data_IF_533496033417
#
_entry.id   IF_533496033417
#
_cell.length_a   1.000
_cell.length_b   1.000
_cell.length_c   1.000
_cell.angle_alpha   90.00
_cell.angle_beta   90.00
_cell.angle_gamma   90.00
#
_symmetry.space_group_name_H-M   'P 1'
#
loop_
_entity.id
_entity.type
_entity.pdbx_description
1 polymer ?
#
# COMPACT_ATOMS: atom_id res chain seq x y z
N UNK A 1 -9.24 5.96 14.24
CA UNK A 1 -9.96 4.69 14.78
C UNK A 1 -8.71 4.32 14.13
N UNK A 2 -8.41 3.30 15.48
CA UNK A 2 -6.75 2.42 14.68
C UNK A 2 -7.34 1.13 13.92
N UNK A 3 -5.84 0.99 13.59
CA UNK A 3 -5.92 -0.39 12.90
C UNK A 3 -6.13 -1.61 14.07
N UNK A 4 -6.94 -2.54 13.52
CA UNK A 4 -7.00 -3.91 14.07
C UNK A 4 -6.98 -5.36 13.25
N UNK A 5 -6.94 -5.35 11.96
CA UNK A 5 -6.92 -6.42 11.34
C UNK A 5 -4.76 -6.64 11.73
N UNK A 6 -4.59 -8.21 11.78
CA UNK A 6 -3.13 -7.96 11.71
C UNK A 6 -2.10 -8.08 10.40
N UNK A 7 -2.73 -7.79 9.15
CA UNK A 7 -2.33 -7.81 7.93
C UNK A 7 -2.06 -6.31 7.78
N UNK A 8 -3.38 -5.36 8.37
CA UNK A 8 -2.79 -4.15 7.82
C UNK A 8 -2.39 -3.70 8.82
N UNK A 9 -1.82 -4.04 9.65
CA UNK A 9 -0.82 -3.59 11.12
C UNK A 9 0.43 -3.32 10.86
N UNK A 10 0.85 -5.24 9.86
CA UNK A 10 2.37 -5.39 9.49
C UNK A 10 2.67 -4.54 8.34
N UNK A 11 1.15 -4.00 7.22
CA UNK A 11 1.45 -3.21 6.22
C UNK A 11 1.59 -1.63 7.01
N UNK A 12 1.13 -1.20 7.69
CA UNK A 12 1.43 0.19 8.68
C UNK A 12 2.68 0.00 9.03
N UNK A 13 3.21 -0.93 9.88
CA UNK A 13 4.75 -1.15 10.13
C UNK A 13 5.48 -0.81 9.14
N UNK A 14 5.22 -1.45 7.98
CA UNK A 14 6.63 -1.57 6.33
C UNK A 14 6.10 0.25 6.04
N UNK A 15 5.52 0.70 6.00
CA UNK A 15 5.12 2.26 5.56
C UNK A 15 5.64 2.94 6.38
N UNK A 16 5.79 2.53 7.92
CA UNK A 16 6.40 3.01 8.93
C UNK A 16 8.03 3.27 8.91
N UNK A 17 8.57 2.73 8.54
CA UNK A 17 9.91 1.73 8.35
C UNK A 17 10.27 2.37 6.68
N UNK A 18 9.29 2.41 5.79
CA UNK A 18 10.01 3.74 4.76
C UNK A 18 10.17 5.14 5.25
N UNK A 19 9.30 5.35 6.10
CA UNK A 19 8.92 7.08 6.13
C UNK A 19 10.46 7.00 7.32
N UNK A 20 10.81 6.23 7.77
CA UNK A 20 12.45 6.31 8.56
C UNK A 20 13.61 6.06 8.14
N UNK A 21 13.67 5.23 7.19
CA UNK A 21 14.77 4.97 6.46
C UNK A 21 14.97 5.56 4.71
N UNK A 22 13.37 6.25 4.52
CA UNK A 22 13.81 6.70 2.80
C UNK A 22 14.48 8.09 3.35
N UNK A 23 15.16 8.22 2.01
CA UNK A 23 15.49 10.03 1.83
C UNK A 23 14.41 11.05 2.37
N UNK A 24 15.30 12.00 2.61
CA UNK A 24 14.43 13.11 2.88
C UNK A 24 13.07 13.13 1.60
N UNK A 25 11.84 13.85 1.71
CA UNK A 25 10.96 14.15 0.44
C UNK A 25 11.56 14.79 -0.29
N UNK A 26 11.63 14.42 -1.47
CA UNK A 26 11.99 15.04 -2.96
C UNK A 26 13.55 14.48 -3.32
N UNK A 27 14.31 14.11 -2.25
CA UNK A 27 15.40 13.61 -2.18
C UNK A 27 15.67 12.62 -3.04
N UNK A 28 16.70 12.53 -3.90
CA UNK A 28 17.66 11.01 -3.97
C UNK A 28 18.50 10.84 -2.82
N UNK A 29 18.35 9.31 -2.66
CA UNK A 29 19.20 8.52 -1.73
C UNK A 29 19.12 7.04 -1.59
N UNK A 30 19.25 6.10 -0.83
CA UNK A 30 19.32 5.11 -1.13
C UNK A 30 18.23 4.80 -0.11
N UNK A 31 17.26 3.69 -0.33
CA UNK A 31 16.29 2.85 0.47
C UNK A 31 16.72 1.32 -0.24
N UNK A 32 16.96 0.62 0.93
CA UNK A 32 17.70 -1.28 1.54
C UNK A 32 18.38 -1.23 -0.01
N UNK A 33 19.43 -0.10 -0.05
CA UNK A 33 20.75 -0.16 -0.83
C UNK A 33 20.67 0.86 -2.35
N UNK A 34 19.33 0.59 -3.30
CA UNK A 34 18.62 0.88 -4.13
C UNK A 34 18.32 2.60 -3.74
N UNK A 35 19.18 3.03 -5.04
CA UNK A 35 18.55 5.01 -5.19
C UNK A 35 17.13 4.87 -5.61
N UNK A 36 16.26 5.57 -4.39
CA UNK A 36 15.19 5.76 -4.51
C UNK A 36 14.47 7.51 -4.19
N UNK A 37 14.16 7.85 -4.85
CA UNK A 37 13.66 8.89 -4.48
C UNK A 37 12.33 9.21 -3.76
N UNK A 38 12.07 9.77 -2.61
CA UNK A 38 11.38 9.67 -1.53
C UNK A 38 10.09 10.60 -2.52
N UNK A 39 9.07 10.36 -2.91
CA UNK A 39 7.92 11.02 -3.74
C UNK A 39 6.57 10.24 -3.49
N UNK A 40 5.45 10.78 -3.80
CA UNK A 40 4.23 10.35 -4.07
C UNK A 40 4.15 9.49 -4.89
N UNK A 41 4.51 9.35 -5.89
CA UNK A 41 4.41 8.09 -6.84
C UNK A 41 5.03 6.87 -6.11
N UNK A 42 6.47 7.02 -5.54
CA UNK A 42 6.83 5.99 -5.16
C UNK A 42 6.26 5.84 -3.86
N UNK A 43 5.63 6.06 -2.93
CA UNK A 43 5.55 5.71 -1.87
C UNK A 43 3.79 4.95 -2.53
N UNK A 44 3.32 5.68 -3.24
CA UNK A 44 2.38 4.66 -3.57
C UNK A 44 2.25 3.76 -4.17
N UNK A 45 3.04 3.54 -5.00
CA UNK A 45 3.71 2.21 -6.02
C UNK A 45 4.32 1.24 -4.64
N UNK A 46 5.12 1.66 -3.43
CA UNK A 46 5.53 0.49 -2.28
C UNK A 46 4.73 0.12 -1.81
N UNK A 47 3.35 1.07 -1.64
CA UNK A 47 1.86 0.62 -0.62
C UNK A 47 1.67 -1.25 -1.64
N UNK A 48 1.08 -0.41 -2.76
CA UNK A 48 0.61 -1.54 -3.83
C UNK A 48 1.69 -2.86 -4.19
N UNK A 49 2.73 -2.41 -4.16
CA UNK A 49 4.05 -4.18 -4.33
C UNK A 49 3.48 -4.70 -3.54
N UNK A 50 3.43 -3.79 -2.18
CA UNK A 50 3.42 -4.87 -0.75
C UNK A 50 2.40 -5.84 -0.58
N UNK A 51 1.12 -5.03 -0.85
CA UNK A 51 -0.11 -5.65 -0.86
C UNK A 51 -0.04 -6.63 -1.99
N UNK A 52 0.31 -6.52 -3.28
CA UNK A 52 0.12 -7.24 -3.91
C UNK A 52 1.11 -8.70 -3.65
N UNK A 53 1.86 -8.62 -3.08
CA UNK A 53 3.62 -9.51 -3.30
C UNK A 53 2.89 -10.93 -3.61
N UNK A 54 2.36 -11.31 -2.56
CA UNK A 54 2.07 -12.82 -1.89
C UNK A 54 0.73 -13.12 -3.22
N UNK A 55 -0.23 -12.69 -3.74
CA UNK A 55 -0.77 -12.91 -5.08
C UNK A 55 -1.51 -11.85 -5.77
N UNK A 56 -0.03 -11.22 -6.44
CA UNK A 56 0.32 -10.52 -7.40
C UNK A 56 -1.07 -10.71 -8.69
N UNK A 57 -1.35 -11.52 -9.63
CA UNK A 57 -2.51 -11.15 -10.48
C UNK A 57 -4.07 -11.17 -9.56
N UNK A 58 -3.96 -12.07 -8.60
CA UNK A 58 -5.53 -12.27 -8.00
C UNK A 58 -5.84 -10.61 -7.33
N UNK A 59 -5.11 -10.01 -6.37
CA UNK A 59 -4.48 -8.17 -6.02
C UNK A 59 -4.97 -7.75 -7.54
N UNK A 60 -4.00 -7.50 -8.41
CA UNK A 60 -3.90 -6.61 -9.68
C UNK A 60 -5.09 -6.83 -10.53
N UNK A 61 -5.82 -7.69 -10.47
CA UNK A 61 -6.78 -8.06 -11.45
C UNK A 61 -8.03 -7.60 -11.01
N UNK A 62 -8.04 -7.58 -9.56
CA UNK A 62 -9.38 -6.76 -9.14
C UNK A 62 -9.85 -5.07 -8.64
N UNK A 63 -8.37 -4.94 -8.73
CA UNK A 63 -7.73 -3.19 -8.40
C UNK A 63 -7.77 -3.06 -10.17
N UNK A 64 -7.69 -3.16 -11.08
CA UNK A 64 -7.72 -3.25 -12.56
C UNK A 64 -8.82 -3.23 -12.94
N UNK A 65 -9.47 -3.75 -12.42
CA UNK A 65 -11.67 -3.17 -12.28
C UNK A 65 -12.01 -2.11 -12.15
N UNK A 66 -11.36 -1.92 -10.88
CA UNK A 66 -11.63 -0.86 -9.69
C UNK A 66 -10.66 0.42 -10.09
N UNK A 67 -9.94 0.34 -10.67
CA UNK A 67 -9.17 1.80 -11.03
C UNK A 67 -8.82 1.64 -12.96
N UNK A 68 -9.94 1.40 -13.17
CA UNK A 68 -10.72 1.88 -14.74
C UNK A 68 -11.07 3.36 -14.85
N UNK A 69 -10.44 3.98 -16.24
CA UNK A 69 -10.20 5.40 -16.39
C UNK A 69 -11.69 5.16 -17.70
N UNK A 70 -11.93 6.37 -17.56
CA UNK A 70 -13.09 6.89 -19.04
C UNK A 70 -12.64 6.49 -20.36
N UNK A 71 -11.18 6.25 -20.56
CA UNK A 71 -10.79 6.05 -21.60
C UNK A 71 -10.77 4.44 -22.10
N UNK A 72 -10.92 3.77 -20.97
CA UNK A 72 -11.31 2.31 -21.38
C UNK A 72 -9.58 1.44 -20.53
N UNK A 73 -8.75 2.24 -20.53
CA UNK A 73 -7.12 2.61 -19.63
C UNK A 73 -7.73 1.81 -18.25
N UNK A 74 -6.98 1.32 -17.34
CA UNK A 74 -6.97 0.90 -15.99
C UNK A 74 -5.30 1.71 -15.47
N UNK A 75 -5.48 2.72 -14.59
CA UNK A 75 -4.28 3.02 -13.78
C UNK A 75 -3.46 1.98 -13.30
N UNK A 76 -3.57 0.53 -13.14
CA UNK A 76 -3.31 -0.73 -12.67
C UNK A 76 -3.25 -1.48 -13.84
N UNK A 77 -2.51 -1.94 -14.46
CA UNK A 77 -2.44 -2.81 -15.44
C UNK A 77 -1.29 -3.38 -16.12
N UNK A 78 -1.14 -4.32 -16.56
CA UNK A 78 -0.53 -5.07 -17.26
C UNK A 78 -0.01 -4.89 -19.16
N UNK A 79 -0.69 -4.16 -19.21
CA UNK A 79 -0.19 -2.91 -20.38
C UNK A 79 0.44 -1.69 -19.59
N UNK A 80 1.79 -1.23 -19.71
CA UNK A 80 1.80 -0.14 -19.07
C UNK A 80 2.62 1.03 -20.55
N UNK A 81 2.02 0.39 -21.97
CA UNK A 81 2.59 1.41 -23.03
C UNK A 81 1.78 2.65 -23.20
N UNK A 82 0.64 2.93 -22.16
CA UNK A 82 -0.22 4.11 -22.69
C UNK A 82 -0.05 5.26 -21.21
N UNK A 83 0.65 4.03 -20.46
CA UNK A 83 1.23 5.27 -19.04
C UNK A 83 2.36 6.52 -19.48
N UNK A 84 2.09 7.93 -18.58
CA UNK A 84 3.27 8.89 -18.68
C UNK A 84 4.14 8.13 -17.69
N UNK A 85 4.09 7.53 -16.53
CA UNK A 85 5.09 6.94 -15.77
C UNK A 85 4.90 5.58 -15.24
N UNK A 86 4.86 4.58 -16.23
CA UNK A 86 4.91 3.05 -15.35
C UNK A 86 5.82 3.29 -14.29
N UNK A 87 5.09 2.63 -13.29
CA UNK A 87 5.86 2.14 -12.14
C UNK A 87 5.76 0.39 -11.81
N UNK A 88 6.79 -0.27 -11.86
CA UNK A 88 6.29 -1.73 -12.13
C UNK A 88 6.31 -2.24 -10.67
N UNK A 89 5.02 -2.80 -10.75
CA UNK A 89 4.44 -3.54 -9.24
C UNK A 89 5.44 -5.01 -9.10
N UNK A 90 5.71 -5.62 -9.88
CA UNK A 90 5.92 -7.30 -10.09
C UNK A 90 4.80 -7.93 -10.99
N UNK A 91 5.53 -9.05 -11.19
CA UNK A 91 4.51 -10.15 -11.82
C UNK A 91 4.21 -9.56 -13.27
N UNK A 92 4.46 -8.18 -13.97
CA UNK A 92 4.51 -7.99 -14.98
C UNK A 92 3.55 -6.58 -14.72
N UNK A 93 2.92 -6.64 -13.47
CA UNK A 93 2.01 -5.08 -13.64
C UNK A 93 2.52 -4.11 -13.30
N UNK A 94 1.95 -3.03 -13.91
CA UNK A 94 2.36 -1.57 -13.51
C UNK A 94 1.20 -0.91 -12.89
N UNK A 95 1.58 0.39 -12.77
CA UNK A 95 0.98 1.51 -11.57
C UNK A 95 1.41 3.03 -12.68
N UNK A 96 0.57 3.78 -12.92
CA UNK A 96 0.65 4.83 -13.33
C UNK A 96 0.78 6.30 -12.51
N UNK A 97 2.22 5.75 -12.25
CA UNK A 97 2.86 7.24 -11.42
C UNK A 97 2.95 8.93 -11.53
N UNK A 98 2.42 9.19 -12.80
CA UNK A 98 2.23 10.54 -13.54
C UNK A 98 0.99 11.33 -12.72
N UNK A 99 0.31 10.44 -12.01
CA UNK A 99 -0.91 10.90 -11.77
C UNK A 99 -0.84 12.30 -10.51
N UNK A 100 -2.01 12.79 -10.21
CA UNK A 100 -1.84 13.77 -9.26
C UNK A 100 -1.76 13.20 -7.96
N UNK A 101 -1.89 13.94 -6.31
CA UNK A 101 -1.84 13.28 -5.25
C UNK A 101 -3.67 12.73 -4.92
N UNK A 102 -4.56 13.84 -5.54
CA UNK A 102 -6.26 13.27 -5.44
C UNK A 102 -6.47 11.98 -6.27
N UNK A 103 -6.01 11.92 -7.15
CA UNK A 103 -5.80 10.63 -8.24
C UNK A 103 -5.08 9.29 -7.85
N UNK A 104 -3.96 9.64 -7.04
CA UNK A 104 -3.13 8.27 -6.20
C UNK A 104 -4.18 7.83 -5.31
N UNK A 105 -4.55 8.66 -3.99
CA UNK A 105 -5.97 8.66 -3.30
C UNK A 105 -7.06 7.86 -3.59
N UNK A 106 -7.49 8.50 -4.88
CA UNK A 106 -8.22 7.94 -5.38
C UNK A 106 -8.55 6.21 -5.94
N UNK A 107 -7.25 5.98 -6.35
CA UNK A 107 -6.76 4.66 -6.85
C UNK A 107 -6.46 4.07 -5.22
N UNK A 108 -6.30 4.56 -4.14
CA UNK A 108 -5.92 4.11 -2.73
C UNK A 108 -7.24 3.48 -2.51
N UNK A 109 -7.91 4.06 -2.88
CA UNK A 109 -9.92 3.63 -2.26
C UNK A 109 -10.03 2.55 -2.35
N UNK A 110 -9.80 2.39 -3.70
CA UNK A 110 -10.12 0.97 -3.99
C UNK A 110 -9.70 -0.23 -3.51
N UNK A 111 -8.67 -0.17 -2.57
CA UNK A 111 -8.40 -1.68 -1.89
C UNK A 111 -9.68 -1.42 -0.51
N UNK A 112 -10.45 -0.48 -0.30
CA UNK A 112 -11.37 -0.80 0.02
C UNK A 112 -12.72 -2.04 -0.51
N UNK A 113 -12.45 -1.85 -2.06
CA UNK A 113 -13.31 -3.14 -2.93
C UNK A 113 -12.56 -4.64 -2.83
N UNK A 114 -11.28 -4.80 -2.20
CA UNK A 114 -10.79 -5.84 -2.23
C UNK A 114 -10.06 -6.35 -0.60
N UNK A 115 -10.75 -5.75 0.38
CA UNK A 115 -10.89 -5.95 1.54
C UNK A 115 -10.38 -5.42 2.61
N UNK A 116 -9.06 -4.46 2.21
CA UNK A 116 -8.66 -3.75 3.43
C UNK A 116 -10.25 -2.32 4.22
N UNK A 117 -9.50 -2.25 5.45
CA UNK A 117 -10.47 -1.45 5.99
C UNK A 117 -10.20 -0.05 5.78
N UNK A 118 -11.20 0.82 5.44
CA UNK A 118 -11.44 2.43 5.50
C UNK A 118 -10.39 2.93 6.15
N UNK A 119 -9.77 2.51 7.32
CA UNK A 119 -9.31 2.86 8.34
C UNK A 119 -7.85 3.09 8.25
N UNK A 120 -7.17 1.70 7.24
CA UNK A 120 -5.95 1.09 6.26
C UNK A 120 -5.97 2.30 4.91
N UNK A 121 -7.03 2.05 4.42
CA UNK A 121 -7.06 3.40 3.40
C UNK A 121 -6.28 4.90 3.48
N UNK A 122 -7.08 5.59 4.52
CA UNK A 122 -6.94 6.18 5.53
C UNK A 122 -4.88 6.14 5.97
N UNK A 123 -4.71 5.58 6.37
CA UNK A 123 -3.50 5.30 6.82
C UNK A 123 -2.06 5.05 5.48
N UNK A 124 -2.93 4.72 4.51
CA UNK A 124 -2.24 4.35 3.37
C UNK A 124 -2.23 5.68 2.37
N UNK A 125 -3.82 6.84 2.25
CA UNK A 125 -3.48 8.01 1.98
C UNK A 125 -2.88 9.61 2.90
N UNK A 126 -2.74 9.15 3.81
CA UNK A 126 -1.46 9.98 4.71
C UNK A 126 0.16 9.63 4.51
N UNK A 127 0.28 8.55 4.43
CA UNK A 127 1.72 7.82 4.02
C UNK A 127 2.04 8.53 2.83
N UNK A 128 1.04 8.59 1.61
CA UNK A 128 1.48 8.68 0.08
C UNK A 128 1.11 10.35 0.45
N UNK A 129 0.40 10.95 1.21
CA UNK A 129 1.09 12.83 1.26
C UNK A 129 2.23 12.80 2.24
N UNK A 130 3.28 11.92 2.14
CA UNK A 130 4.45 12.43 2.91
C UNK A 130 4.12 12.28 4.54
N UNK A 131 2.85 12.06 4.88
CA UNK A 131 3.09 12.56 6.31
C UNK A 131 2.63 11.29 7.08
N UNK A 132 2.98 11.77 8.81
CA UNK A 132 3.02 10.77 9.93
C UNK A 132 1.76 9.40 9.85
N UNK A 133 2.76 8.20 9.83
CA UNK A 133 1.39 7.04 10.17
C UNK A 133 1.19 6.83 11.53
N UNK A 134 2.06 7.25 12.16
CA UNK A 134 2.23 6.90 14.13
C UNK A 134 0.40 6.71 14.46
N UNK A 135 -0.40 7.77 13.91
CA UNK A 135 -1.84 7.54 14.26
C UNK A 135 -2.50 7.12 14.47
N UNK A 136 -2.17 6.16 13.57
CA UNK A 136 -3.01 4.76 13.07
C UNK A 136 -2.48 3.64 14.00
N UNK A 137 -1.67 3.52 14.54
CA UNK A 137 -1.12 2.10 15.27
C UNK A 137 -2.01 1.90 16.69
N UNK A 138 -2.17 0.67 16.41
CA UNK A 138 -2.95 -0.04 18.11
C UNK A 138 -2.21 0.92 19.50
N UNK A 139 -2.94 0.80 20.18
CA UNK A 139 -2.18 1.01 21.24
C UNK A 139 -1.32 0.10 21.76
N UNK A 140 -1.19 -0.07 22.87
CA UNK A 140 -0.14 -1.15 24.10
C UNK A 140 -1.32 -2.02 24.32
N UNK A 141 -2.87 -1.48 24.62
CA UNK A 141 -3.61 -2.57 24.90
C UNK A 141 -4.61 -3.25 23.68
N UNK A 142 -4.48 -2.29 22.53
CA UNK A 142 -4.80 -3.19 21.33
C UNK A 142 -3.94 -3.98 21.08
N UNK A 143 -2.67 -3.33 20.69
CA UNK A 143 -1.63 -4.44 20.55
C UNK A 143 -1.77 -5.67 20.90
N UNK A 144 -1.59 -5.89 22.46
CA UNK A 144 -1.71 -7.15 23.26
C UNK A 144 -2.87 -8.35 22.60
N UNK A 145 -3.76 -7.64 23.02
CA UNK A 145 -5.37 -7.94 22.06
C UNK A 145 -5.20 -8.67 21.23
N UNK A 146 -4.62 -7.94 19.97
CA UNK A 146 -4.23 -8.56 18.75
C UNK A 146 -3.60 -9.84 18.81
N UNK A 147 -2.30 -9.63 19.72
CA UNK A 147 -1.50 -10.51 19.67
C UNK A 147 -2.00 -11.86 20.08
N UNK A 148 -2.83 -12.36 21.08
CA UNK A 148 -3.55 -13.26 21.68
C UNK A 148 -4.54 -13.69 20.71
N UNK A 149 -5.20 -12.79 19.93
CA UNK A 149 -6.20 -13.29 18.83
C UNK A 149 -5.29 -14.16 17.75
N UNK A 150 -4.26 -13.78 17.70
CA UNK A 150 -3.13 -14.55 16.35
C UNK A 150 -2.74 -15.73 17.36
N UNK A 151 -2.32 -15.80 18.70
CA UNK A 151 -2.04 -16.86 18.74
C UNK A 151 -2.86 -17.72 19.45
N UNK A 152 -4.26 -17.27 19.63
CA UNK A 152 -5.27 -18.50 19.63
C UNK A 152 -5.72 -19.02 18.29
N UNK A 153 -5.97 -18.07 17.07
CA UNK A 153 -6.06 -18.55 15.75
C UNK A 153 -4.69 -19.94 15.52
N UNK A 154 -3.74 -19.72 15.84
CA UNK A 154 -2.65 -20.99 15.16
C UNK A 154 -2.59 -21.90 16.03
N UNK A 155 -3.50 -21.65 17.13
CA UNK A 155 -3.28 -23.00 18.19
C UNK A 155 -4.45 -23.55 17.43
N UNK A 156 -5.83 -23.32 17.10
CA UNK A 156 -6.75 -23.61 16.93
C UNK A 156 -6.70 -24.22 15.37
N UNK A 157 -5.52 -24.10 14.64
CA UNK A 157 -5.44 -24.54 12.95
C UNK A 157 -4.45 -25.92 13.11
N UNK A 158 -3.52 -26.36 14.74
CA UNK A 158 -2.92 -27.26 14.85
C UNK A 158 -4.15 -27.97 15.45
N UNK A 159 -5.09 -28.53 15.25
CA UNK A 159 -5.95 -29.42 15.92
C UNK A 159 -6.58 -30.16 14.40
#
# INVERSE_FOLDING_TARGET
MRLKDPVEVFLLYLMHQWMESAPDNGRKGLYQGEPKVNSQMMRAAYILKTIGFAEEDKVFNKLAVHCRRNDGHSYISKDGGWMEKPLELGGGWYFEGGTSLVQKQDILSSLTKIGYSPTFVSAADTFVAGKPVSDFFPTDEEAKLLLSQIKLQASSKNL
#
